data_IF_851309319249
#
_entry.id   IF_851309319249
#
_cell.length_a   1.000
_cell.length_b   1.000
_cell.length_c   1.000
_cell.angle_alpha   90.00
_cell.angle_beta   90.00
_cell.angle_gamma   90.00
#
_symmetry.space_group_name_H-M   'P 1'
#
loop_
_entity.id
_entity.type
_entity.pdbx_description
1 polymer ?
#
# COMPACT_ATOMS: atom_id res chain seq x y z
N UNK A 1 32.22 -6.47 4.33
CA UNK A 1 32.89 -7.28 3.61
C UNK A 1 31.77 -7.66 2.40
N UNK A 2 31.26 -7.83 1.99
CA UNK A 2 29.70 -8.22 1.18
C UNK A 2 30.13 -7.95 0.00
N UNK A 3 31.31 -7.48 -1.04
CA UNK A 3 31.12 -7.62 -2.83
C UNK A 3 31.55 -8.65 -3.12
N UNK A 4 32.22 -9.55 -2.98
CA UNK A 4 32.27 -11.45 -3.40
C UNK A 4 31.30 -11.92 -3.48
N UNK A 5 29.86 -12.10 -3.26
CA UNK A 5 29.07 -13.00 -3.38
C UNK A 5 28.42 -12.28 -4.62
N UNK A 6 27.94 -11.13 -4.62
CA UNK A 6 27.88 -10.49 -5.87
C UNK A 6 28.44 -10.39 -6.98
N UNK A 7 30.05 -10.34 -6.52
CA UNK A 7 31.23 -10.56 -8.04
C UNK A 7 31.02 -11.85 -8.53
N UNK A 8 30.80 -13.07 -7.63
CA UNK A 8 31.12 -14.87 -8.45
C UNK A 8 29.42 -14.60 -9.02
N UNK A 9 28.52 -14.04 -8.33
CA UNK A 9 27.37 -14.01 -9.25
C UNK A 9 27.35 -13.34 -10.90
N UNK A 10 27.60 -11.96 -10.45
CA UNK A 10 28.11 -11.46 -12.21
C UNK A 10 28.72 -11.94 -13.31
N UNK A 11 30.13 -13.07 -12.60
CA UNK A 11 30.63 -13.67 -13.27
C UNK A 11 29.92 -14.70 -13.92
N UNK A 12 29.50 -15.36 -13.15
CA UNK A 12 28.69 -16.51 -14.09
C UNK A 12 27.08 -16.05 -14.69
N UNK A 13 26.82 -14.99 -14.70
CA UNK A 13 25.58 -14.18 -15.73
C UNK A 13 26.54 -13.58 -16.82
N UNK A 14 27.41 -13.22 -16.69
CA UNK A 14 28.33 -12.41 -18.12
C UNK A 14 28.20 -12.72 -19.47
N UNK A 15 27.53 -14.69 -19.35
CA UNK A 15 27.11 -15.16 -21.26
C UNK A 15 25.58 -14.71 -21.56
N UNK A 16 25.09 -14.45 -20.18
CA UNK A 16 23.71 -14.36 -20.27
C UNK A 16 23.07 -13.20 -20.74
N UNK A 17 24.04 -12.16 -20.00
CA UNK A 17 23.44 -10.46 -20.18
C UNK A 17 24.40 -9.72 -20.33
N UNK A 18 24.63 -8.36 -21.35
CA UNK A 18 25.25 -7.42 -21.37
C UNK A 18 26.06 -6.69 -20.34
N UNK A 19 27.41 -6.81 -20.62
CA UNK A 19 28.00 -5.97 -19.47
C UNK A 19 27.63 -4.81 -18.90
N UNK A 20 26.87 -4.03 -19.14
CA UNK A 20 26.60 -2.38 -19.28
C UNK A 20 25.47 -2.88 -18.05
N UNK A 21 24.85 -3.97 -18.23
CA UNK A 21 23.96 -4.14 -17.59
C UNK A 21 24.40 -5.01 -16.15
N UNK A 22 25.33 -6.18 -16.05
CA UNK A 22 25.34 -6.39 -15.09
C UNK A 22 26.60 -5.85 -13.95
N UNK A 23 27.13 -5.23 -14.53
CA UNK A 23 28.19 -3.74 -14.06
C UNK A 23 27.43 -3.25 -13.73
N UNK A 24 26.30 -2.56 -14.16
CA UNK A 24 25.54 -0.95 -13.81
C UNK A 24 25.20 -0.78 -11.86
N UNK A 25 26.01 -0.19 -11.60
CA UNK A 25 25.34 0.39 -9.62
C UNK A 25 23.84 0.32 -9.62
N UNK A 26 23.38 -0.69 -8.83
CA UNK A 26 21.92 -0.42 -8.13
C UNK A 26 22.05 0.96 -8.15
N UNK A 27 21.01 1.67 -9.43
CA UNK A 27 20.22 2.68 -9.02
C UNK A 27 18.93 1.90 -8.09
N UNK A 28 19.13 2.82 -7.23
CA UNK A 28 18.20 2.15 -6.41
C UNK A 28 16.25 2.32 -7.40
N UNK A 29 15.66 1.64 -7.16
CA UNK A 29 14.29 2.38 -7.70
C UNK A 29 13.84 3.51 -6.83
N UNK A 30 13.77 4.40 -7.45
CA UNK A 30 13.58 5.87 -7.33
C UNK A 30 12.26 5.75 -7.42
N UNK A 31 11.40 5.40 -6.64
CA UNK A 31 9.72 5.65 -6.96
C UNK A 31 9.98 7.15 -6.59
N UNK A 32 8.96 7.75 -7.93
CA UNK A 32 8.74 9.24 -7.63
C UNK A 32 7.56 9.72 -6.86
N UNK A 33 7.94 9.60 -5.64
CA UNK A 33 6.80 9.62 -4.04
C UNK A 33 6.52 10.70 -4.58
N UNK A 34 7.48 11.68 -4.57
CA UNK A 34 7.08 12.88 -4.60
C UNK A 34 5.98 13.77 -5.01
N UNK A 35 5.87 12.92 -6.67
CA UNK A 35 5.02 13.08 -7.84
C UNK A 35 3.98 12.53 -7.39
N UNK A 36 3.77 11.20 -7.26
CA UNK A 36 2.73 10.70 -6.75
C UNK A 36 2.13 11.51 -5.51
N UNK A 37 2.66 11.62 -4.48
CA UNK A 37 1.98 12.37 -3.57
C UNK A 37 1.30 13.54 -3.65
N UNK A 38 2.08 14.31 -4.75
CA UNK A 38 1.45 15.67 -4.96
C UNK A 38 0.53 15.65 -5.71
N UNK A 39 0.24 14.39 -7.20
CA UNK A 39 -1.06 14.13 -8.28
C UNK A 39 -1.06 13.07 -8.21
N UNK A 40 -1.13 11.80 -8.33
CA UNK A 40 -2.04 10.59 -8.31
C UNK A 40 -2.00 10.25 -6.79
N UNK A 41 -1.83 10.37 -5.87
CA UNK A 41 -2.48 9.83 -4.36
C UNK A 41 -2.86 11.36 -3.75
N UNK A 42 -2.67 12.33 -4.23
CA UNK A 42 -3.49 13.29 -3.57
C UNK A 42 -4.47 12.83 -2.84
N UNK A 43 -5.80 13.00 -3.82
CA UNK A 43 -7.11 12.39 -2.59
C UNK A 43 -6.96 11.69 -1.90
N UNK A 44 -6.62 10.51 -2.45
CA UNK A 44 -6.52 9.34 -1.33
C UNK A 44 -5.52 9.55 -0.26
N UNK A 45 -4.38 10.25 0.45
CA UNK A 45 -4.09 10.77 1.20
C UNK A 45 -4.60 11.74 1.88
N UNK A 46 -5.71 12.94 1.55
CA UNK A 46 -6.42 13.53 1.87
C UNK A 46 -7.78 12.93 2.87
N UNK A 47 -8.08 11.69 2.11
CA UNK A 47 -9.11 10.74 2.86
C UNK A 47 -8.52 9.85 3.66
N UNK A 48 -7.35 9.59 3.75
CA UNK A 48 -6.32 8.75 4.89
C UNK A 48 -6.09 9.43 5.91
N UNK A 49 -5.52 10.57 5.75
CA UNK A 49 -5.05 11.74 6.75
C UNK A 49 -6.05 12.46 7.11
N UNK A 50 -7.44 12.40 6.50
CA UNK A 50 -8.35 13.40 6.91
C UNK A 50 -8.53 13.77 8.52
N UNK A 51 -8.65 14.72 8.86
CA UNK A 51 -8.93 15.02 10.72
C UNK A 51 -9.76 14.39 11.52
N UNK A 52 -10.86 13.75 11.11
CA UNK A 52 -11.84 13.05 11.60
C UNK A 52 -11.06 11.22 11.74
N UNK A 53 -10.08 11.02 10.84
CA UNK A 53 -9.76 9.91 10.69
C UNK A 53 -8.64 9.48 11.85
N UNK A 54 -7.80 10.87 11.65
CA UNK A 54 -6.49 10.98 12.70
C UNK A 54 -7.43 11.39 14.40
N UNK A 55 -8.15 12.36 14.50
CA UNK A 55 -8.81 12.32 15.84
C UNK A 55 -9.62 11.09 16.11
N UNK A 56 -10.14 10.22 15.14
CA UNK A 56 -10.48 8.85 15.77
C UNK A 56 -9.67 7.50 15.98
N UNK A 57 -8.67 8.08 15.51
CA UNK A 57 -7.67 7.11 16.01
C UNK A 57 -6.73 7.55 17.65
N UNK A 58 -6.43 8.75 17.52
CA UNK A 58 -5.52 9.40 18.40
C UNK A 58 -4.32 9.20 18.61
N UNK A 59 -3.66 8.64 17.26
CA UNK A 59 -2.09 8.12 17.71
C UNK A 59 -1.62 9.37 16.75
N UNK A 60 -1.85 10.38 16.05
CA UNK A 60 -1.38 11.33 15.76
C UNK A 60 -2.18 12.70 15.90
N UNK A 61 -1.31 14.03 15.95
CA UNK A 61 -1.71 15.18 16.17
C UNK A 61 -2.13 15.48 14.98
N UNK A 62 -3.50 15.77 14.66
CA UNK A 62 -3.99 16.15 13.06
C UNK A 62 -3.46 17.35 12.89
N UNK A 63 -3.23 18.34 13.82
CA UNK A 63 -2.78 19.82 13.72
C UNK A 63 -1.44 19.70 13.08
N UNK A 64 -0.60 19.08 13.61
CA UNK A 64 1.30 18.83 13.31
C UNK A 64 0.57 18.09 11.89
N UNK A 65 -0.16 17.13 11.75
CA UNK A 65 -0.48 16.79 10.69
C UNK A 65 -0.47 16.92 9.19
N UNK A 66 -1.72 18.56 9.19
CA UNK A 66 -2.21 19.21 8.17
C UNK A 66 -0.77 20.45 7.94
N UNK A 67 -0.16 20.67 9.19
CA UNK A 67 1.07 21.43 8.87
C UNK A 67 1.86 21.30 7.55
N UNK A 68 2.40 19.51 8.34
CA UNK A 68 3.10 18.98 7.47
C UNK A 68 2.83 18.96 6.13
N UNK A 69 1.25 18.48 5.42
CA UNK A 69 1.13 18.16 4.13
C UNK A 69 1.12 19.75 3.90
N UNK A 70 0.49 21.13 4.30
CA UNK A 70 0.90 21.97 3.32
C UNK A 70 1.91 22.42 3.32
N UNK A 71 2.77 21.99 4.26
CA UNK A 71 4.22 22.80 4.19
C UNK A 71 4.76 21.75 3.09
N UNK A 72 4.69 20.50 2.88
CA UNK A 72 5.33 19.65 1.69
C UNK A 72 4.56 20.33 0.66
N UNK A 73 3.87 20.72 0.33
CA UNK A 73 2.56 20.70 -0.82
C UNK A 73 3.03 22.16 -1.29
N UNK A 74 3.52 23.37 -0.64
CA UNK A 74 3.88 24.87 -0.63
C UNK A 74 5.72 24.29 -0.93
N UNK A 75 6.20 23.30 -0.89
CA UNK A 75 7.86 23.03 -1.62
C UNK A 75 8.65 23.82 -0.37
N UNK A 76 8.08 23.98 0.83
CA UNK A 76 8.81 24.81 2.21
C UNK A 76 10.28 23.36 2.32
N UNK A 77 9.31 21.78 2.61
CA UNK A 77 10.10 21.08 3.14
C UNK A 77 9.42 19.80 2.26
N UNK A 78 10.51 18.82 1.97
CA UNK A 78 10.52 17.61 1.46
C UNK A 78 9.69 16.77 2.74
N UNK A 79 8.48 16.45 3.03
CA UNK A 79 7.68 15.87 3.99
C UNK A 79 7.26 14.15 3.20
N UNK A 80 7.29 14.43 1.86
CA UNK A 80 6.92 13.05 1.03
C UNK A 80 6.88 11.80 2.10
N UNK A 81 8.06 11.56 2.42
CA UNK A 81 8.44 10.23 3.13
C UNK A 81 7.78 9.85 4.64
N UNK A 82 7.40 10.96 5.32
CA UNK A 82 6.89 11.13 6.43
C UNK A 82 5.59 10.86 6.08
N UNK A 83 4.83 11.58 5.08
CA UNK A 83 3.48 11.74 5.04
C UNK A 83 3.18 10.58 4.48
N UNK A 84 4.04 9.76 3.74
CA UNK A 84 3.85 8.05 2.86
C UNK A 84 3.66 7.48 4.35
N UNK A 85 4.79 7.29 4.97
CA UNK A 85 4.68 6.80 6.26
C UNK A 85 3.65 6.62 7.14
N UNK A 86 2.77 7.76 7.16
CA UNK A 86 1.66 7.94 8.15
C UNK A 86 0.80 7.40 7.49
N UNK A 87 0.51 7.49 6.06
CA UNK A 87 -0.57 6.51 5.39
C UNK A 87 -0.34 4.85 5.24
N UNK A 88 0.93 4.43 4.95
CA UNK A 88 0.83 3.33 5.80
C UNK A 88 1.07 3.22 6.77
N UNK A 89 0.69 3.54 8.38
CA UNK A 89 0.38 3.22 9.01
C UNK A 89 -1.13 3.38 9.58
N UNK A 90 -1.55 4.56 8.97
CA UNK A 90 -3.23 4.20 8.75
C UNK A 90 -3.89 3.14 8.29
N UNK A 91 -3.40 3.06 7.07
CA UNK A 91 -3.97 1.78 5.83
C UNK A 91 -3.82 0.12 6.93
N UNK A 92 -2.64 0.25 7.26
CA UNK A 92 -2.16 -1.11 8.61
C UNK A 92 -3.19 -0.71 9.68
N UNK A 93 -3.32 -0.12 10.45
CA UNK A 93 -4.47 0.06 11.53
C UNK A 93 -5.74 0.16 10.89
N UNK A 94 -6.26 0.43 9.52
CA UNK A 94 -7.68 0.14 8.86
C UNK A 94 -7.82 -1.72 8.95
N UNK A 95 -6.41 -2.12 8.04
CA UNK A 95 -6.82 -2.95 7.99
C UNK A 95 -6.53 -4.31 8.74
N UNK A 96 -5.70 -4.16 9.66
CA UNK A 96 -5.50 -5.40 11.01
C UNK A 96 -6.07 -4.83 11.96
N UNK A 97 -6.52 -3.73 12.77
CA UNK A 97 -6.83 -3.11 13.96
C UNK A 97 -8.23 -3.45 13.68
N UNK A 98 -8.56 -2.79 12.19
CA UNK A 98 -10.54 -2.02 12.51
C UNK A 98 -11.34 -3.44 11.56
N UNK A 99 -10.31 -4.36 11.20
CA UNK A 99 -10.49 -4.95 10.26
C UNK A 99 -11.54 -5.14 8.86
N UNK A 100 -11.16 -3.56 8.72
CA UNK A 100 -11.76 -3.22 7.36
C UNK A 100 -10.90 -3.28 6.04
N UNK A 101 -11.14 -4.99 5.65
CA UNK A 101 -10.55 -5.16 4.31
C UNK A 101 -12.05 -4.21 3.33
N UNK A 102 -10.94 -3.58 2.05
CA UNK A 102 -11.85 -3.52 1.21
C UNK A 102 -11.90 -4.41 0.32
N UNK A 103 -13.28 -4.17 0.15
CA UNK A 103 -14.24 -5.25 -0.87
C UNK A 103 -13.51 -5.38 -2.04
N UNK A 104 -12.57 -4.66 -2.81
CA UNK A 104 -11.58 -4.52 -4.05
C UNK A 104 -10.88 -6.22 -3.46
N UNK A 105 -9.74 -5.91 -2.53
CA UNK A 105 -8.55 -6.68 -1.98
C UNK A 105 -9.15 -8.29 -1.61
N UNK A 106 -10.46 -8.22 -1.07
CA UNK A 106 -11.59 -9.55 -0.85
C UNK A 106 -11.79 -10.69 -2.08
N UNK A 107 -11.56 -10.17 -3.39
CA UNK A 107 -11.96 -10.37 -4.34
C UNK A 107 -10.88 -11.37 -5.46
N UNK A 108 -9.40 -10.91 -5.32
CA UNK A 108 -8.33 -11.18 -6.26
C UNK A 108 -7.37 -11.85 -5.41
N UNK A 109 -7.24 -11.61 -4.15
CA UNK A 109 -6.10 -12.38 -3.39
C UNK A 109 -6.17 -13.58 -2.26
N UNK A 110 -5.95 -14.61 -2.83
CA UNK A 110 -5.66 -15.97 -2.28
C UNK A 110 -4.98 -15.96 -0.55
N UNK A 111 -5.52 -14.79 0.33
CA UNK A 111 -5.24 -14.36 1.38
C UNK A 111 -6.65 -15.15 2.57
N UNK A 112 -6.57 -16.13 1.96
CA UNK A 112 -7.93 -16.48 3.04
C UNK A 112 -7.22 -17.87 3.75
N UNK A 113 -5.95 -18.29 3.45
CA UNK A 113 -5.20 -19.08 3.81
C UNK A 113 -4.14 -18.90 5.06
N UNK A 114 -4.38 -17.56 5.37
CA UNK A 114 -3.13 -17.08 6.35
C UNK A 114 -3.61 -16.86 7.77
N UNK A 115 -4.50 -16.22 8.13
CA UNK A 115 -5.23 -16.29 9.31
C UNK A 115 -6.31 -17.68 9.58
N UNK A 116 -5.49 -18.22 10.37
CA UNK A 116 -6.55 -19.99 10.84
C UNK A 116 -7.35 -19.29 11.95
N UNK A 117 -8.50 -18.18 11.48
CA UNK A 117 -9.76 -18.02 11.94
C UNK A 117 -10.76 -18.62 10.91
N UNK A 118 -11.16 -19.96 11.44
CA UNK A 118 -12.16 -21.07 11.07
C UNK A 118 -13.23 -19.62 10.60
N UNK A 119 -13.67 -19.82 8.99
CA UNK A 119 -14.58 -18.60 8.56
C UNK A 119 -16.05 -20.18 8.76
N UNK A 120 -16.51 -19.44 9.98
CA UNK A 120 -17.93 -19.66 10.17
C UNK A 120 -18.95 -19.31 8.99
N UNK A 121 -18.57 -20.51 8.27
CA UNK A 121 -19.81 -20.34 7.04
C UNK A 121 -21.02 -19.91 7.40
N UNK A 122 -21.17 -19.01 6.73
CA UNK A 122 -22.48 -18.28 6.26
C UNK A 122 -23.16 -18.75 5.31
N UNK A 123 -23.71 -19.92 5.90
CA UNK A 123 -24.43 -20.91 4.81
C UNK A 123 -26.33 -20.40 4.89
N UNK A 124 -26.21 -18.70 4.43
CA UNK A 124 -27.83 -19.05 3.60
C UNK A 124 -27.77 -19.16 2.56
N UNK A 125 -28.03 -20.23 1.51
CA UNK A 125 -28.99 -20.66 0.87
C UNK A 125 -29.73 -19.78 -0.09
N UNK A 126 -28.93 -19.40 -0.94
CA UNK A 126 -29.98 -18.99 -2.11
C UNK A 126 -30.31 -20.15 -3.26
N UNK A 127 -31.71 -20.11 -2.39
CA UNK A 127 -32.76 -20.91 -3.75
C UNK A 127 -33.78 -20.24 -3.64
N UNK A 128 -34.24 -19.72 -5.63
CA UNK A 128 -33.96 -19.68 -6.72
C UNK A 128 -35.23 -19.37 -7.46
N UNK A 129 -33.89 -19.52 -8.41
CA UNK A 129 -34.85 -18.88 -10.04
C UNK A 129 -35.69 -20.23 -10.21
N UNK A 130 -36.80 -19.71 -10.46
CA UNK A 130 -37.91 -20.62 -11.54
C UNK A 130 -39.41 -20.36 -11.69
N UNK A 131 -40.08 -19.33 -13.22
CA UNK A 131 -40.95 -19.81 -13.59
C UNK A 131 -42.15 -19.96 -12.45
N UNK A 132 -43.28 -18.48 -13.39
CA UNK A 132 -43.71 -18.58 -14.83
C UNK A 132 -44.85 -18.35 -14.97
N UNK A 133 -45.30 -17.12 -15.44
CA UNK A 133 -46.95 -16.83 -16.38
C UNK A 133 -48.12 -17.83 -15.48
N UNK A 134 -49.38 -16.65 -16.34
CA UNK A 134 -50.63 -16.82 -15.76
C UNK A 134 -51.19 -16.59 -14.64
N UNK A 135 -52.23 -16.07 -14.48
CA UNK A 135 -53.15 -14.86 -15.57
C UNK A 135 -53.67 -13.87 -14.98
#
# INVERSE_FOLDING_TARGET
>A
KGRTGKAIFKKAMEPYLPKDVIYRPKSGFGVPLRRWLRCELREMVDDVLSPDSLMRRGLFDHVAVQRLMESDRTGQIDGGYTIFALICIELWCRLFVDGKVPADLSADCGWNRVSGKKCLAFSHSIRGVARGNRS
#
